data_IF_267286159165
#
_entry.id   IF_267286159165
#
_cell.length_a   1.000
_cell.length_b   1.000
_cell.length_c   1.000
_cell.angle_alpha   90.00
_cell.angle_beta   90.00
_cell.angle_gamma   90.00
#
_symmetry.space_group_name_H-M   'P 1'
#
loop_
_entity.id
_entity.type
_entity.pdbx_description
1 polymer ?
#
# COMPACT_ATOMS: atom_id res chain seq x y z
N UNK A 1 -21.80 -4.27 -12.63
CA UNK A 1 -21.46 -3.15 -12.56
C UNK A 1 -22.27 -1.96 -11.37
N UNK A 2 -21.64 -1.27 -11.11
CA UNK A 2 -22.52 -0.11 -10.42
C UNK A 2 -22.65 1.31 -11.24
N UNK A 3 -24.34 0.96 -11.43
CA UNK A 3 -24.97 1.94 -12.87
C UNK A 3 -24.56 3.09 -12.81
N UNK A 4 -24.37 3.97 -11.41
CA UNK A 4 -24.20 5.15 -10.94
C UNK A 4 -23.13 5.63 -11.19
N UNK A 5 -21.98 4.79 -11.74
CA UNK A 5 -20.23 5.24 -12.30
C UNK A 5 -20.71 5.47 -14.10
N UNK A 6 -21.37 4.80 -14.70
CA UNK A 6 -21.97 4.81 -16.09
C UNK A 6 -22.24 6.14 -15.76
N UNK A 7 -24.08 6.32 -15.04
CA UNK A 7 -24.38 8.27 -14.80
C UNK A 7 -23.32 8.74 -14.92
N UNK A 8 -22.78 9.00 -13.93
CA UNK A 8 -21.60 10.02 -13.01
C UNK A 8 -20.51 10.33 -14.38
N UNK A 9 -20.48 9.06 -14.93
CA UNK A 9 -19.46 9.26 -16.12
C UNK A 9 -20.30 10.25 -17.25
N UNK A 10 -22.01 10.33 -17.82
CA UNK A 10 -22.54 10.82 -18.70
C UNK A 10 -22.94 12.26 -18.08
N UNK A 11 -22.65 12.48 -16.40
CA UNK A 11 -23.17 13.32 -16.31
C UNK A 11 -21.45 14.81 -16.94
N UNK A 12 -20.19 14.08 -16.49
CA UNK A 12 -19.03 14.65 -16.59
C UNK A 12 -19.01 14.94 -18.21
N UNK A 13 -19.46 14.30 -19.44
CA UNK A 13 -19.53 13.83 -20.79
C UNK A 13 -19.85 15.42 -21.42
N UNK A 14 -20.80 15.44 -20.37
CA UNK A 14 -22.09 16.40 -20.74
C UNK A 14 -21.88 17.60 -20.28
N UNK A 15 -20.79 17.80 -18.73
CA UNK A 15 -20.46 19.24 -18.72
C UNK A 15 -18.90 19.53 -19.21
N UNK A 16 -18.45 18.61 -19.74
CA UNK A 16 -17.39 19.27 -20.97
C UNK A 16 -18.17 19.45 -21.87
N UNK A 17 -19.20 19.16 -22.94
CA UNK A 17 -19.54 19.73 -23.71
C UNK A 17 -20.40 20.79 -23.56
N UNK A 18 -20.82 21.42 -22.35
CA UNK A 18 -21.58 22.41 -22.13
C UNK A 18 -20.53 23.51 -21.70
N UNK A 19 -18.97 23.02 -21.05
CA UNK A 19 -17.90 23.88 -21.16
C UNK A 19 -18.37 24.46 -19.70
N UNK A 20 -18.97 23.42 -19.12
CA UNK A 20 -18.78 23.62 -17.23
C UNK A 20 -17.85 23.10 -16.48
N UNK A 21 -17.06 22.41 -16.94
CA UNK A 21 -15.41 22.23 -17.24
C UNK A 21 -14.60 21.95 -17.87
N UNK A 22 -13.04 22.67 -17.45
CA UNK A 22 -12.31 22.73 -18.48
C UNK A 22 -11.80 21.90 -18.12
N UNK A 23 -11.16 20.45 -18.93
CA UNK A 23 -10.18 19.77 -18.83
C UNK A 23 -8.45 20.29 -18.48
N UNK A 24 -8.54 21.10 -18.97
CA UNK A 24 -7.25 22.53 -18.73
C UNK A 24 -6.94 22.61 -17.77
N UNK A 25 -7.77 22.66 -16.95
CA UNK A 25 -7.79 23.49 -15.67
C UNK A 25 -8.28 22.74 -14.45
N UNK A 26 -7.18 21.31 -14.38
CA UNK A 26 -7.32 20.01 -13.67
C UNK A 26 -7.08 21.16 -12.09
N UNK A 27 -6.89 20.98 -11.57
CA UNK A 27 -6.31 20.82 -10.21
C UNK A 27 -5.75 19.71 -9.93
N UNK A 28 -5.00 19.26 -10.51
CA UNK A 28 -3.97 17.89 -10.12
C UNK A 28 -3.53 18.18 -8.61
N UNK A 29 -4.04 18.57 -7.91
CA UNK A 29 -3.32 18.49 -6.42
C UNK A 29 -3.09 16.95 -5.77
N UNK A 30 -2.01 16.69 -6.48
CA UNK A 30 -1.03 15.46 -6.33
C UNK A 30 -1.29 15.27 -4.20
N UNK A 31 -1.64 14.22 -3.74
CA UNK A 31 -1.49 14.19 -2.81
C UNK A 31 -0.35 14.06 -2.39
N UNK A 32 0.56 13.76 -3.03
CA UNK A 32 2.04 13.59 -2.29
C UNK A 32 2.68 14.80 -2.22
N UNK A 33 4.08 14.64 -1.48
CA UNK A 33 5.13 15.98 -1.36
C UNK A 33 6.08 15.61 -1.73
N UNK A 34 5.69 15.27 -3.02
CA UNK A 34 6.92 15.47 -4.20
C UNK A 34 8.09 16.16 -4.07
N UNK A 35 8.96 16.67 -3.59
CA UNK A 35 9.92 17.78 -3.40
C UNK A 35 11.20 17.10 -3.70
N UNK A 36 12.32 18.27 -4.33
CA UNK A 36 14.00 17.69 -4.05
C UNK A 36 13.75 18.42 -2.68
N UNK A 37 14.29 17.71 -1.39
CA UNK A 37 14.56 18.25 -0.39
C UNK A 37 15.46 17.25 -0.20
N UNK A 38 16.50 17.42 1.40
CA UNK A 38 17.44 17.17 1.78
C UNK A 38 17.32 15.51 1.87
N UNK A 39 16.09 14.70 2.21
CA UNK A 39 16.18 13.24 2.28
C UNK A 39 16.19 12.89 1.31
N UNK A 40 15.31 13.28 -0.09
CA UNK A 40 15.42 12.95 -1.13
C UNK A 40 17.05 12.83 -1.89
N UNK A 41 17.59 13.46 -1.28
CA UNK A 41 18.81 13.66 -2.43
C UNK A 41 19.47 12.22 -1.88
N UNK A 42 19.65 12.29 -0.35
CA UNK A 42 19.76 11.20 0.70
C UNK A 42 19.48 10.30 0.11
N UNK A 43 18.44 9.43 -0.10
CA UNK A 43 17.50 8.42 -0.44
C UNK A 43 18.56 7.98 -1.67
N UNK A 44 18.33 8.80 -3.17
CA UNK A 44 19.00 8.75 -4.09
C UNK A 44 20.06 8.33 -4.02
N UNK A 45 21.04 8.94 -2.85
CA UNK A 45 22.48 8.64 -2.91
C UNK A 45 22.64 7.53 -2.25
N UNK A 46 22.16 7.01 -1.53
CA UNK A 46 22.04 5.84 -0.72
C UNK A 46 21.58 4.51 -1.45
N UNK A 47 20.70 4.72 -2.70
CA UNK A 47 20.28 3.44 -3.66
C UNK A 47 21.75 3.70 -4.43
N UNK A 48 22.35 4.79 -5.04
CA UNK A 48 23.40 4.73 -5.53
C UNK A 48 24.72 4.09 -4.78
N UNK A 49 24.92 4.07 -3.56
CA UNK A 49 25.98 3.22 -2.60
C UNK A 49 25.23 1.87 -2.21
N UNK A 50 24.45 1.82 -1.96
CA UNK A 50 23.98 0.42 -1.95
C UNK A 50 24.50 -0.43 -3.62
N UNK A 51 24.10 0.60 -4.67
CA UNK A 51 24.37 -0.08 -6.26
C UNK A 51 26.10 -0.49 -6.11
N UNK A 52 26.17 0.43 -5.34
CA UNK A 52 28.12 0.09 -5.70
C UNK A 52 28.57 -0.56 -4.15
N UNK A 53 27.63 -1.45 -3.21
CA UNK A 53 28.23 -2.49 -3.03
C UNK A 53 28.90 -1.49 -1.40
N UNK A 54 29.04 -0.42 -1.34
CA UNK A 54 28.89 0.92 -0.22
C UNK A 54 27.78 0.72 1.00
N UNK A 55 27.20 -0.45 1.75
CA UNK A 55 26.10 0.41 2.24
C UNK A 55 26.36 0.98 3.78
N UNK A 56 27.30 0.51 4.27
CA UNK A 56 27.69 1.88 5.73
C UNK A 56 27.71 3.02 5.34
N UNK A 57 28.56 3.51 4.29
CA UNK A 57 27.94 5.09 3.92
C UNK A 57 26.82 5.03 2.83
N UNK A 58 25.62 4.55 2.78
CA UNK A 58 24.65 4.81 2.05
C UNK A 58 23.46 4.81 3.60
N UNK A 59 23.90 4.24 4.58
CA UNK A 59 23.52 3.91 6.29
C UNK A 59 23.91 5.56 6.81
N UNK A 60 24.75 5.95 6.97
CA UNK A 60 25.35 7.13 7.41
C UNK A 60 24.36 8.00 6.91
N UNK A 61 24.70 8.21 5.54
CA UNK A 61 23.46 9.56 5.04
C UNK A 61 22.46 9.34 5.21
N UNK A 62 21.44 8.34 5.09
CA UNK A 62 20.40 7.96 5.38
C UNK A 62 19.77 8.72 7.07
N UNK A 63 21.11 8.21 7.90
CA UNK A 63 20.98 8.23 8.86
C UNK A 63 20.62 9.57 9.94
N UNK A 64 22.04 10.46 8.91
CA UNK A 64 22.13 11.81 9.18
C UNK A 64 21.08 12.73 8.38
N UNK A 65 20.36 12.10 7.47
CA UNK A 65 19.64 12.76 6.84
C UNK A 65 18.19 12.68 7.77
N UNK A 66 17.58 11.77 8.60
CA UNK A 66 16.99 11.53 9.16
C UNK A 66 16.65 11.94 10.57
N UNK A 67 18.15 12.11 11.34
CA UNK A 67 18.48 12.84 12.45
C UNK A 67 18.03 14.01 12.51
N UNK A 68 18.48 15.02 11.28
CA UNK A 68 18.30 16.55 10.95
C UNK A 68 17.11 16.80 11.11
N UNK A 69 16.36 16.18 9.94
CA UNK A 69 14.71 16.23 9.61
C UNK A 69 14.31 16.12 10.64
N UNK A 70 14.50 15.43 11.87
CA UNK A 70 13.54 14.93 12.98
C UNK A 70 14.29 16.26 13.87
N UNK A 71 15.49 17.00 14.45
CA UNK A 71 16.13 17.75 14.91
C UNK A 71 14.83 18.95 15.13
N UNK A 72 14.69 19.35 13.91
CA UNK A 72 13.96 20.39 13.61
C UNK A 72 12.55 20.82 14.23
N UNK A 73 12.34 19.09 14.41
CA UNK A 73 10.32 19.10 15.03
C UNK A 73 9.49 19.26 13.74
N UNK A 74 9.76 19.78 13.17
CA UNK A 74 9.03 20.52 12.27
C UNK A 74 7.81 19.13 11.41
N UNK A 75 8.30 17.81 11.67
CA UNK A 75 7.02 16.63 10.78
C UNK A 75 6.96 15.85 12.21
N UNK A 76 6.58 16.64 13.63
CA UNK A 76 6.49 15.80 15.03
C UNK A 76 4.99 15.71 14.98
N UNK A 77 4.13 14.57 15.46
CA UNK A 77 2.98 14.26 15.76
C UNK A 77 3.33 15.27 17.23
N UNK A 78 1.93 16.07 17.23
CA UNK A 78 1.37 16.69 18.93
C UNK A 78 0.36 16.06 18.81
N UNK A 79 -0.70 17.34 20.29
CA UNK A 79 -1.77 16.66 20.36
C UNK A 79 -2.96 17.07 19.66
N UNK A 80 -2.82 18.28 18.60
CA UNK A 80 -3.86 18.30 17.73
C UNK A 80 -3.03 18.50 16.12
N UNK A 81 -2.21 17.60 16.18
CA UNK A 81 -1.61 17.35 14.22
C UNK A 81 -0.76 15.76 14.45
N UNK A 82 -1.50 15.28 13.24
CA UNK A 82 -0.60 14.07 13.11
C UNK A 82 0.35 15.27 11.58
N UNK A 83 1.42 14.00 10.75
CA UNK A 83 2.13 14.58 9.86
C UNK A 83 2.29 13.03 9.52
N UNK A 84 1.70 12.69 7.97
CA UNK A 84 1.29 11.32 7.50
C UNK A 84 1.75 11.72 5.57
N UNK A 85 2.23 10.08 5.35
CA UNK A 85 2.29 10.34 4.11
C UNK A 85 1.99 9.36 3.27
N UNK A 86 1.52 9.51 2.38
CA UNK A 86 0.60 8.79 1.37
C UNK A 86 0.86 8.55 -0.17
N UNK A 87 1.13 7.59 -0.49
CA UNK A 87 1.83 7.53 -2.44
C UNK A 87 0.60 7.47 -2.76
N UNK A 88 -0.60 7.49 -2.63
CA UNK A 88 -2.08 8.03 -3.76
C UNK A 88 -3.30 8.26 -3.02
N UNK A 89 -4.21 8.81 -3.63
CA UNK A 89 -5.59 9.73 -2.84
C UNK A 89 -6.12 8.46 -2.90
N UNK A 90 -6.33 7.24 -2.97
CA UNK A 90 -7.01 5.89 -2.50
C UNK A 90 -5.96 5.37 -1.23
N UNK A 91 -5.03 5.54 -1.29
CA UNK A 91 -4.61 5.35 0.28
C UNK A 91 -4.82 6.25 1.22
N UNK A 92 -4.89 7.79 1.05
CA UNK A 92 -5.16 9.01 1.51
C UNK A 92 -6.88 8.81 2.41
N UNK A 93 -7.77 8.60 0.80
CA UNK A 93 -9.23 7.67 1.77
C UNK A 93 -9.22 6.78 2.47
N UNK A 94 -8.63 5.81 2.00
CA UNK A 94 -8.49 4.89 3.16
C UNK A 94 -8.26 5.30 4.69
N UNK A 95 -7.26 5.93 4.70
CA UNK A 95 -6.70 6.30 6.14
C UNK A 95 -7.56 7.22 6.92
N UNK A 96 -8.32 8.18 5.99
CA UNK A 96 -9.63 9.21 6.47
C UNK A 96 -10.44 7.87 6.70
N UNK A 97 -11.01 7.36 6.11
CA UNK A 97 -12.21 6.20 6.48
C UNK A 97 -12.19 5.28 7.66
N UNK A 98 -10.63 5.11 7.85
CA UNK A 98 -10.22 4.58 8.98
C UNK A 98 -10.23 5.14 10.10
N UNK A 99 -9.79 6.08 10.28
CA UNK A 99 -9.70 7.21 11.31
C UNK A 99 -10.89 7.72 11.45
N UNK A 100 -11.88 7.72 10.74
CA UNK A 100 -13.33 8.53 10.84
C UNK A 100 -14.25 7.42 11.34
N UNK A 101 -13.60 6.52 11.67
CA UNK A 101 -14.24 4.53 11.85
C UNK A 101 -15.39 4.43 10.76
N UNK A 102 -15.24 4.94 9.79
CA UNK A 102 -16.01 4.39 8.61
C UNK A 102 -16.00 2.84 8.15
N UNK A 103 -14.79 2.59 7.87
CA UNK A 103 -13.78 1.58 7.72
C UNK A 103 -13.13 0.86 9.24
N UNK A 104 -13.43 -0.41 8.92
CA UNK A 104 -12.98 -1.08 9.88
C UNK A 104 -11.26 -1.04 10.25
N UNK A 105 -10.91 -1.33 11.58
CA UNK A 105 -9.34 -0.69 11.66
C UNK A 105 -8.84 -1.74 12.21
N UNK A 106 -7.35 -2.69 11.95
CA UNK A 106 -6.51 -3.57 12.13
C UNK A 106 -6.78 -3.11 14.08
N UNK A 107 -6.40 -4.39 14.59
CA UNK A 107 -6.31 -4.23 16.27
C UNK A 107 -4.60 -3.73 16.47
N UNK A 108 -4.83 -2.99 17.19
CA UNK A 108 -3.49 -2.19 17.38
C UNK A 108 -3.35 -1.23 15.86
N UNK A 109 -4.39 -0.37 15.04
CA UNK A 109 -3.90 0.04 14.18
C UNK A 109 -3.38 1.87 14.41
N UNK A 110 -2.48 2.25 14.37
CA UNK A 110 -1.68 3.60 14.51
C UNK A 110 -2.34 4.66 13.82
N UNK A 111 -3.56 4.63 13.23
CA UNK A 111 -4.49 5.32 12.75
C UNK A 111 -5.43 5.37 13.72
N UNK A 112 -5.65 4.81 14.60
CA UNK A 112 -7.07 5.18 15.61
C UNK A 112 -6.66 5.80 16.53
N UNK A 113 -5.29 6.21 16.23
CA UNK A 113 -4.37 6.98 17.32
C UNK A 113 -4.34 8.46 17.05
N UNK A 114 -4.75 8.78 15.90
CA UNK A 114 -4.80 10.33 15.10
C UNK A 114 -6.32 10.74 14.96
N UNK A 115 -7.17 10.13 15.34
CA UNK A 115 -8.57 10.48 16.04
C UNK A 115 -8.69 11.77 16.40
N UNK A 116 -9.79 12.64 15.48
CA UNK A 116 -10.02 14.09 16.16
C UNK A 116 -8.84 15.17 15.86
N UNK A 117 -7.28 14.21 15.74
CA UNK A 117 -6.57 15.28 14.72
C UNK A 117 -6.41 15.90 13.55
N UNK A 118 -5.55 16.92 13.16
CA UNK A 118 -5.54 17.49 11.74
C UNK A 118 -4.43 16.21 11.41
N UNK A 119 -4.79 15.87 10.06
CA UNK A 119 -3.55 15.30 9.25
C UNK A 119 -2.91 16.30 8.27
N UNK A 120 -1.53 16.85 8.18
CA UNK A 120 -0.85 17.42 7.48
C UNK A 120 -0.13 16.12 6.31
N UNK A 121 0.36 16.70 4.95
CA UNK A 121 1.79 15.79 4.67
C UNK A 121 3.16 16.37 5.74
N UNK A 122 3.51 14.92 5.13
CA UNK A 122 5.18 15.25 5.36
C UNK A 122 5.75 14.74 4.22
N UNK A 123 6.95 15.18 4.13
CA UNK A 123 7.69 14.74 2.72
C UNK A 123 7.56 13.24 2.66
N UNK A 124 7.44 13.02 0.93
CA UNK A 124 7.44 11.27 0.45
C UNK A 124 8.72 10.56 0.88
N UNK A 125 10.15 11.86 0.71
CA UNK A 125 11.47 11.16 1.24
C UNK A 125 11.69 10.47 2.61
N UNK A 126 10.85 11.46 3.21
CA UNK A 126 11.35 10.81 5.05
C UNK A 126 10.76 9.24 4.87
N UNK A 127 9.81 8.99 4.38
CA UNK A 127 8.82 7.57 4.58
C UNK A 127 10.22 6.63 3.69
N UNK A 128 10.67 7.20 2.56
CA UNK A 128 11.41 6.27 1.73
C UNK A 128 12.99 6.27 2.81
N UNK A 129 13.43 7.25 3.17
CA UNK A 129 14.46 7.33 4.51
C UNK A 129 14.56 6.10 5.11
N UNK A 130 13.05 5.81 5.96
CA UNK A 130 12.78 4.94 6.90
C UNK A 130 12.52 3.88 6.53
N UNK A 131 12.12 3.46 5.48
CA UNK A 131 12.09 2.14 4.41
C UNK A 131 13.74 1.60 4.20
N UNK A 132 14.22 2.47 3.93
CA UNK A 132 15.59 1.77 3.47
C UNK A 132 16.69 2.00 4.50
N UNK A 133 16.92 2.61 5.96
CA UNK A 133 17.23 2.41 6.86
C UNK A 133 17.18 0.79 7.71
N UNK A 134 15.35 0.75 7.73
CA UNK A 134 15.41 -0.48 7.78
C UNK A 134 15.62 -1.67 7.61
N UNK A 135 15.49 -1.55 6.04
CA UNK A 135 16.24 -2.71 5.12
C UNK A 135 18.03 -2.70 5.64
N UNK A 136 18.74 -1.72 5.53
CA UNK A 136 19.94 -1.69 5.88
C UNK A 136 20.35 -2.09 7.00
N UNK A 137 19.72 -1.82 7.96
CA UNK A 137 20.35 -2.12 9.48
C UNK A 137 19.38 -3.74 9.54
N UNK A 138 18.60 -4.23 8.96
CA UNK A 138 18.60 -5.65 9.08
C UNK A 138 19.24 -6.16 8.18
N UNK A 139 20.03 -5.95 7.18
CA UNK A 139 20.77 -6.69 6.37
C UNK A 139 21.92 -6.84 7.12
N UNK A 140 22.28 -6.21 7.93
CA UNK A 140 23.47 -6.35 8.92
C UNK A 140 23.37 -6.45 10.09
N UNK A 141 21.88 -7.76 10.87
CA UNK A 141 22.14 -7.66 11.87
C UNK A 141 21.65 -6.91 13.07
N UNK A 142 21.07 -5.92 12.95
CA UNK A 142 20.95 -4.87 13.33
C UNK A 142 19.61 -4.51 13.81
N UNK A 143 18.75 -5.78 14.45
CA UNK A 143 17.71 -5.87 14.23
C UNK A 143 16.60 -5.04 14.99
N UNK A 144 17.08 -4.46 16.73
CA UNK A 144 16.29 -4.09 17.09
C UNK A 144 16.19 -2.53 16.66
N UNK A 145 16.84 -1.83 15.70
CA UNK A 145 17.28 -0.43 15.13
C UNK A 145 16.52 -0.92 13.68
N UNK A 146 17.03 -1.96 13.33
CA UNK A 146 15.63 -1.89 11.85
C UNK A 146 14.09 -2.03 12.04
N UNK A 147 13.87 -2.74 13.38
CA UNK A 147 12.63 -2.98 13.87
C UNK A 147 12.07 -1.68 14.37
N UNK A 148 12.56 -0.64 14.88
CA UNK A 148 12.26 0.97 15.36
C UNK A 148 12.26 1.73 14.58
N UNK A 149 12.68 1.69 13.23
CA UNK A 149 12.85 2.31 12.10
C UNK A 149 11.30 1.93 11.48
N UNK A 150 11.46 0.34 11.11
CA UNK A 150 10.47 0.19 10.26
C UNK A 150 8.84 0.32 11.50
N UNK A 151 8.46 0.07 12.42
CA UNK A 151 7.42 0.72 13.18
C UNK A 151 7.53 2.52 13.22
N UNK A 152 8.48 3.27 13.11
CA UNK A 152 8.50 4.80 12.44
C UNK A 152 8.01 4.64 11.22
N UNK A 153 8.40 4.24 10.21
CA UNK A 153 8.18 4.32 8.85
C UNK A 153 6.36 3.75 8.78
N UNK A 154 5.66 2.63 8.61
CA UNK A 154 4.31 2.51 9.68
C UNK A 154 3.55 3.59 10.32
N UNK A 155 4.32 4.13 11.21
CA UNK A 155 3.33 5.54 11.75
C UNK A 155 3.39 6.61 10.81
N UNK A 156 4.00 7.08 10.16
CA UNK A 156 4.51 7.81 9.30
C UNK A 156 3.49 7.93 7.78
N UNK A 157 3.79 6.25 7.67
CA UNK A 157 3.06 5.88 6.14
C UNK A 157 2.06 4.70 6.33
N UNK A 158 0.92 5.03 7.07
CA UNK A 158 0.17 4.21 7.60
C UNK A 158 -0.52 3.32 6.62
N UNK A 159 -0.78 3.49 5.34
CA UNK A 159 -1.13 2.54 4.29
C UNK A 159 -0.34 2.46 3.06
N UNK A 160 1.25 2.77 3.47
CA UNK A 160 2.08 2.28 2.27
C UNK A 160 2.59 0.99 2.76
N UNK A 161 2.61 -0.05 2.10
CA UNK A 161 2.68 -1.38 2.27
C UNK A 161 4.07 -1.54 2.70
N UNK A 162 5.35 -0.98 2.81
CA UNK A 162 6.81 -1.12 2.41
C UNK A 162 7.25 -0.94 3.95
N UNK A 163 6.83 0.07 4.69
CA UNK A 163 7.01 -0.62 6.26
C UNK A 163 6.51 -1.65 7.06
N UNK A 164 5.26 -2.20 6.16
CA UNK A 164 5.07 -3.39 6.79
C UNK A 164 5.70 -4.68 6.47
N UNK A 165 6.24 -4.87 5.33
CA UNK A 165 6.94 -5.79 4.78
C UNK A 165 8.16 -5.72 5.13
N UNK A 166 8.80 -4.73 5.35
CA UNK A 166 9.95 -4.64 6.00
C UNK A 166 9.82 -5.20 7.28
N UNK A 167 8.96 -4.75 8.09
CA UNK A 167 8.88 -5.37 9.66
C UNK A 167 8.13 -6.70 9.23
N UNK A 168 7.58 -7.41 8.55
CA UNK A 168 6.97 -8.77 8.44
C UNK A 168 8.30 -9.75 8.43
N UNK A 169 9.52 -9.42 7.49
CA UNK A 169 10.33 -10.06 7.01
C UNK A 169 11.40 -9.87 8.07
N UNK A 170 11.93 -8.81 9.03
CA UNK A 170 12.55 -8.69 9.93
C UNK A 170 12.19 -10.16 10.94
N UNK A 171 10.73 -9.52 11.35
CA UNK A 171 9.90 -11.16 12.41
C UNK A 171 10.46 -12.37 11.80
N UNK A 172 10.32 -12.38 10.76
CA UNK A 172 10.16 -13.87 9.91
C UNK A 172 12.14 -14.46 10.18
N UNK A 173 12.97 -13.77 9.85
CA UNK A 173 14.26 -13.75 10.08
C UNK A 173 14.65 -14.33 11.16
N UNK A 174 13.98 -13.74 12.33
CA UNK A 174 14.14 -13.67 13.98
C UNK A 174 13.06 -14.79 13.99
N UNK A 175 12.49 -16.14 13.18
CA UNK A 175 11.47 -16.94 13.62
C UNK A 175 10.29 -16.44 14.67
N UNK A 176 9.98 -15.10 14.67
CA UNK A 176 8.77 -14.60 14.79
C UNK A 176 7.50 -14.26 14.29
N UNK A 177 7.20 -15.54 13.74
CA UNK A 177 6.35 -16.09 12.53
C UNK A 177 4.87 -15.57 13.37
N UNK A 178 5.04 -15.41 14.72
CA UNK A 178 3.58 -14.72 15.02
C UNK A 178 3.26 -13.27 14.73
N UNK A 179 4.41 -12.46 14.93
CA UNK A 179 4.32 -10.82 14.46
C UNK A 179 4.57 -10.95 13.12
N UNK A 180 5.20 -11.63 12.42
CA UNK A 180 5.11 -11.37 10.83
C UNK A 180 3.70 -11.56 10.45
N UNK A 181 3.20 -12.73 10.59
CA UNK A 181 1.37 -12.88 10.39
C UNK A 181 0.80 -11.51 11.13
N UNK A 182 0.63 -11.31 11.91
CA UNK A 182 -0.09 -10.47 12.29
C UNK A 182 0.33 -8.59 11.76
N UNK A 183 1.52 -8.63 11.65
CA UNK A 183 1.75 -7.32 10.64
C UNK A 183 1.42 -7.45 9.44
N UNK A 184 1.69 -8.64 8.20
CA UNK A 184 1.11 -8.59 7.43
C UNK A 184 0.05 -8.88 6.56
N UNK A 185 -0.64 -9.33 8.40
CA UNK A 185 -2.13 -9.39 8.03
C UNK A 185 -2.95 -7.90 7.96
N UNK A 186 -2.47 -7.30 9.67
CA UNK A 186 -3.04 -5.56 9.38
C UNK A 186 -2.55 -4.71 8.01
N UNK A 187 -1.38 -4.86 7.61
CA UNK A 187 -1.31 -4.07 6.59
C UNK A 187 -2.33 -4.49 5.22
N UNK A 188 -2.38 -5.30 4.99
CA UNK A 188 -3.71 -5.88 4.14
C UNK A 188 -4.73 -5.85 4.21
N UNK A 189 -5.48 -5.08 4.83
CA UNK A 189 -6.85 -4.29 5.78
C UNK A 189 -7.08 -2.76 5.12
N UNK A 190 -5.64 -2.50 5.12
CA UNK A 190 -5.69 -1.17 5.05
C UNK A 190 -4.94 -0.54 3.49
N UNK A 191 -4.21 -1.68 2.52
CA UNK A 191 -4.09 -1.87 1.20
C UNK A 191 -5.10 -1.50 0.19
N UNK A 192 -4.85 -0.36 -1.05
CA UNK A 192 -5.71 -0.25 -1.96
C UNK A 192 -4.88 -1.20 -3.44
N UNK A 193 -3.65 -0.56 -3.14
CA UNK A 193 -3.13 -1.15 -4.70
C UNK A 193 -3.08 -2.75 -5.16
N UNK A 194 -3.26 -3.19 -5.86
CA UNK A 194 -3.25 -4.69 -6.18
C UNK A 194 -2.25 -5.06 -6.15
N UNK A 195 -1.25 -4.27 -6.37
CA UNK A 195 0.37 -4.48 -6.04
C UNK A 195 0.95 -4.73 -5.12
N UNK A 196 0.12 -4.02 -3.96
CA UNK A 196 1.12 -4.13 -2.68
C UNK A 196 0.38 -5.20 -1.84
N UNK A 197 -1.48 -5.48 -1.97
CA UNK A 197 -1.79 -6.89 -1.69
C UNK A 197 -1.09 -7.65 -2.10
N UNK A 198 -0.71 -7.98 -3.73
CA UNK A 198 -0.10 -9.06 -3.62
C UNK A 198 1.29 -9.37 -3.26
N UNK A 199 1.76 -8.30 -2.79
CA UNK A 199 3.35 -8.38 -2.42
C UNK A 199 3.00 -8.73 -0.88
N UNK A 200 1.56 -8.04 -0.15
CA UNK A 200 1.80 -8.66 1.14
C UNK A 200 1.43 -10.37 1.29
N UNK A 201 0.61 -10.71 0.33
CA UNK A 201 -0.56 -12.24 0.40
C UNK A 201 1.32 -12.97 0.07
N UNK A 202 2.21 -12.41 -0.38
CA UNK A 202 3.01 -13.39 -0.98
C UNK A 202 4.11 -13.51 0.15
N UNK A 203 4.58 -12.00 1.26
CA UNK A 203 5.23 -12.10 2.51
C UNK A 203 4.47 -12.86 2.98
N UNK A 204 3.44 -12.85 3.26
CA UNK A 204 2.54 -13.51 4.82
C UNK A 204 2.55 -15.20 3.94
N UNK A 205 2.09 -15.60 2.96
CA UNK A 205 2.88 -17.30 2.61
C UNK A 205 3.89 -17.66 3.37
N UNK A 206 5.11 -16.88 2.57
CA UNK A 206 6.07 -17.04 3.51
C UNK A 206 6.37 -17.58 4.93
N UNK A 207 5.84 -16.33 5.75
CA UNK A 207 5.49 -16.46 7.09
C UNK A 207 4.95 -17.61 7.38
N UNK A 208 3.70 -18.06 6.95
CA UNK A 208 2.55 -19.19 6.77
C UNK A 208 3.70 -20.29 6.91
N UNK A 209 4.36 -20.29 5.68
CA UNK A 209 5.08 -22.09 5.51
C UNK A 209 6.30 -22.12 6.59
N UNK A 210 6.93 -21.54 6.80
CA UNK A 210 8.35 -21.15 7.70
C UNK A 210 7.22 -21.42 9.11
N UNK A 211 5.99 -20.86 9.59
CA UNK A 211 5.85 -21.35 10.71
C UNK A 211 4.71 -22.58 10.74
N UNK A 212 4.76 -23.40 9.80
CA UNK A 212 4.16 -24.60 9.70
C UNK A 212 2.94 -24.89 9.29
N UNK A 213 2.07 -23.80 8.54
CA UNK A 213 0.92 -23.69 8.40
C UNK A 213 1.46 -23.63 6.19
N UNK A 214 1.56 -24.92 5.87
CA UNK A 214 1.76 -25.02 3.94
C UNK A 214 0.99 -24.72 3.38
N UNK A 215 -0.30 -25.31 3.89
CA UNK A 215 -1.78 -25.48 3.00
C UNK A 215 -2.10 -24.13 3.12
N UNK A 216 -2.40 -22.96 4.37
CA UNK A 216 -2.57 -21.54 3.75
C UNK A 216 -1.81 -20.87 3.16
N UNK A 217 -0.56 -21.24 3.24
CA UNK A 217 0.78 -20.58 2.31
C UNK A 217 0.37 -20.76 0.69
N UNK A 218 0.27 -22.12 0.38
CA UNK A 218 0.12 -22.52 -0.73
C UNK A 218 -1.13 -21.15 -1.19
N UNK A 219 -2.50 -21.01 -0.30
CA UNK A 219 -3.66 -20.14 -0.60
C UNK A 219 -2.94 -18.97 -0.84
N UNK A 220 -2.18 -18.37 -0.21
CA UNK A 220 -1.87 -16.99 0.23
C UNK A 220 -0.85 -16.96 -1.39
N UNK A 221 -0.15 -17.43 -1.49
CA UNK A 221 0.78 -17.34 -2.87
C UNK A 221 -0.08 -17.14 -4.01
N UNK A 222 -1.33 -18.33 -4.38
CA UNK A 222 -1.94 -18.41 -5.05
C UNK A 222 -3.14 -17.15 -5.25
N UNK A 223 -3.01 -16.15 -3.72
CA UNK A 223 -4.03 -14.78 -3.72
C UNK A 223 -3.36 -13.72 -4.89
N UNK A 224 -1.83 -13.98 -4.21
CA UNK A 224 -1.16 -13.55 -4.65
C UNK A 224 -1.05 -13.22 -5.89
N UNK A 225 -0.76 -14.45 -6.88
CA UNK A 225 -0.89 -14.43 -8.19
C UNK A 225 -2.17 -14.20 -8.82
N UNK A 226 -3.62 -14.08 -8.48
CA UNK A 226 -4.82 -13.48 -8.50
C UNK A 226 -5.13 -12.49 -8.45
N UNK A 227 -4.15 -11.89 -7.66
CA UNK A 227 -4.40 -10.56 -7.36
C UNK A 227 -3.40 -9.67 -8.40
N UNK A 228 -1.97 -10.07 -8.50
CA UNK A 228 -1.33 -9.15 -9.38
C UNK A 228 0.01 -9.73 -9.96
N UNK A 229 0.57 -9.69 -10.83
CA UNK A 229 1.50 -10.31 -11.22
C UNK A 229 2.67 -9.65 -11.28
N UNK A 230 2.82 -8.56 -10.43
CA UNK A 230 3.90 -8.13 -9.97
C UNK A 230 5.28 -9.00 -8.96
N UNK A 231 4.26 -10.03 -8.65
CA UNK A 231 5.42 -11.03 -7.75
C UNK A 231 5.35 -12.19 -8.37
N UNK A 232 5.01 -12.33 -9.53
CA UNK A 232 4.62 -13.44 -10.30
C UNK A 232 5.77 -15.10 -10.19
N UNK A 233 6.82 -14.15 -10.46
CA UNK A 233 7.81 -14.99 -11.01
C UNK A 233 8.58 -15.43 -9.50
N UNK A 234 8.21 -14.62 -8.60
CA UNK A 234 8.49 -15.45 -6.54
C UNK A 234 7.32 -15.92 -6.59
N UNK A 235 5.92 -15.94 -6.24
CA UNK A 235 5.19 -17.14 -5.95
C UNK A 235 5.41 -18.33 -6.77
N UNK A 236 5.99 -18.34 -8.53
CA UNK A 236 5.77 -19.81 -8.82
C UNK A 236 7.12 -20.38 -8.18
N UNK A 237 8.19 -19.99 -7.76
CA UNK A 237 9.69 -20.41 -7.27
C UNK A 237 9.01 -21.06 -5.73
N UNK A 238 8.74 -20.08 -5.07
CA UNK A 238 8.26 -20.38 -3.53
C UNK A 238 7.29 -21.53 -3.63
N UNK A 239 6.09 -21.47 -4.43
CA UNK A 239 5.50 -22.55 -4.51
C UNK A 239 6.18 -23.64 -5.27
N UNK A 240 6.83 -24.28 -5.87
CA UNK A 240 7.50 -25.48 -6.22
C UNK A 240 8.73 -25.86 -5.36
N UNK A 241 9.00 -24.67 -4.32
CA UNK A 241 9.91 -25.35 -3.22
C UNK A 241 8.41 -25.91 -2.35
N UNK A 242 7.86 -25.06 -2.07
CA UNK A 242 7.07 -25.54 -0.94
C UNK A 242 6.58 -26.99 -0.88
N UNK A 243 5.82 -27.14 -2.13
CA UNK A 243 5.65 -28.50 -3.09
C UNK A 243 6.60 -29.79 -3.02
N UNK A 244 8.06 -29.31 -3.21
CA UNK A 244 9.01 -30.48 -3.44
C UNK A 244 9.01 -30.84 -1.41
N UNK A 245 8.98 -29.38 -0.91
CA UNK A 245 9.16 -29.29 0.70
C UNK A 245 7.99 -30.85 1.13
N UNK A 246 6.91 -30.44 1.13
CA UNK A 246 5.94 -30.80 1.98
C UNK A 246 5.24 -31.87 1.19
N UNK A 247 5.14 -32.19 -0.31
CA UNK A 247 4.15 -32.90 -1.11
C UNK A 247 2.87 -32.65 -1.21
N UNK A 248 2.62 -31.21 -0.92
CA UNK A 248 1.24 -31.07 -1.04
C UNK A 248 0.24 -30.31 -2.70
N UNK A 249 -0.17 -30.93 -3.14
CA UNK A 249 -1.23 -30.45 -4.44
C UNK A 249 -1.54 -29.51 -4.36
N UNK A 250 -1.63 -28.54 -5.28
CA UNK A 250 -1.73 -27.24 -5.29
C UNK A 250 -3.66 -27.53 -4.82
N UNK A 251 -4.00 -26.20 -4.77
CA UNK A 251 -5.55 -26.31 -4.36
C UNK A 251 -6.10 -25.55 -5.72
N UNK A 252 -7.43 -25.93 -5.42
CA UNK A 252 -8.37 -25.20 -6.64
C UNK A 252 -8.35 -23.96 -6.68
N UNK A 253 -8.20 -22.98 -7.79
CA UNK A 253 -8.40 -21.79 -7.94
C UNK A 253 -9.80 -21.34 -7.05
N UNK A 254 -11.00 -22.17 -7.24
CA UNK A 254 -11.99 -21.43 -6.85
C UNK A 254 -12.24 -21.67 -5.08
N UNK A 255 -11.38 -22.70 -4.76
CA UNK A 255 -11.11 -23.03 -2.99
C UNK A 255 -10.30 -22.10 -2.43
N UNK A 256 -9.55 -21.00 -3.22
CA UNK A 256 -8.66 -20.01 -2.59
C UNK A 256 -9.53 -19.05 -1.33
N UNK A 257 -10.56 -18.17 -2.13
CA UNK A 257 -10.99 -17.64 -0.65
C UNK A 257 -11.49 -18.36 0.31
N UNK A 258 -12.05 -19.29 0.26
CA UNK A 258 -12.81 -20.10 1.08
C UNK A 258 -11.36 -20.72 2.22
N UNK A 259 -10.38 -20.89 1.97
CA UNK A 259 -9.29 -21.79 2.66
C UNK A 259 -8.63 -20.44 3.21
N UNK A 260 -8.36 -18.98 3.00
CA UNK A 260 -8.16 -18.32 3.29
C UNK A 260 -8.91 -17.70 4.34
N UNK A 261 -10.19 -18.03 4.41
CA UNK A 261 -11.36 -17.38 5.44
C UNK A 261 -11.47 -18.33 6.37
N UNK A 262 -11.41 -19.96 6.29
CA UNK A 262 -11.16 -20.49 7.13
C UNK A 262 -9.80 -20.24 8.07
N UNK A 263 -8.65 -20.38 7.39
CA UNK A 263 -7.86 -19.49 8.20
C UNK A 263 -7.93 -18.30 8.63
N UNK A 264 -8.84 -17.94 8.63
CA UNK A 264 -8.52 -16.45 9.34
C UNK A 264 -7.87 -15.60 8.37
N UNK A 265 -7.35 -15.57 7.64
CA UNK A 265 -6.52 -14.57 6.57
C UNK A 265 -7.58 -13.38 5.85
N UNK A 266 -7.12 -12.21 6.04
CA UNK A 266 -7.88 -11.07 5.60
C UNK A 266 -8.27 -11.33 3.91
N UNK A 267 -9.97 -11.30 3.82
CA UNK A 267 -9.55 -11.16 2.11
C UNK A 267 -9.84 -10.00 1.69
N UNK A 268 -9.05 -9.49 0.83
CA UNK A 268 -8.82 -7.71 0.15
C UNK A 268 -8.96 -7.74 -1.07
N UNK A 269 -9.26 -6.60 -1.77
CA UNK A 269 -10.47 -5.70 -0.76
C UNK A 269 -11.94 -6.11 -0.18
N UNK A 270 -12.15 -5.76 0.81
CA UNK A 270 -13.14 -5.22 1.38
C UNK A 270 -14.53 -5.25 0.45
N UNK A 271 -15.94 -5.63 0.89
CA UNK A 271 -16.90 -5.32 0.54
C UNK A 271 -17.37 -3.47 0.60
N UNK A 272 -16.52 -2.99 1.77
CA UNK A 272 -16.49 -1.92 2.58
C UNK A 272 -15.47 -1.27 1.66
N UNK A 273 -14.43 -1.56 1.84
CA UNK A 273 -13.13 -0.91 0.78
C UNK A 273 -13.61 -0.68 -0.61
N UNK A 274 -14.48 -1.34 -1.26
CA UNK A 274 -15.08 -1.31 -2.37
C UNK A 274 -15.66 -0.34 -2.30
N UNK A 275 -16.51 -0.16 -1.68
CA UNK A 275 -17.85 0.53 -2.28
C UNK A 275 -17.18 2.36 -1.97
N UNK A 276 -16.21 2.38 -0.36
CA UNK A 276 -15.79 3.67 -0.22
C UNK A 276 -14.83 4.36 -2.00
N UNK A 277 -14.05 2.89 -2.37
CA UNK A 277 -13.74 3.60 -3.91
C UNK A 277 -14.11 3.91 -4.88
N UNK A 278 -15.53 3.28 -5.12
CA UNK A 278 -16.68 3.13 -5.96
C UNK A 278 -17.37 4.34 -5.88
N UNK A 279 -17.58 4.75 -4.31
CA UNK A 279 -18.38 6.18 -4.44
C UNK A 279 -17.28 7.92 -4.26
N UNK A 280 -16.40 7.22 -4.07
CA UNK A 280 -15.24 8.71 -3.89
C UNK A 280 -14.95 8.29 -6.16
N UNK A 281 -14.76 7.30 -6.57
CA UNK A 281 -15.02 7.13 -8.04
C UNK A 281 -15.81 8.32 -8.77
N UNK A 282 -16.58 8.18 -8.29
CA UNK A 282 -18.30 8.77 -8.59
C UNK A 282 -18.10 10.59 -8.25
N UNK A 283 -18.02 10.79 -6.96
CA UNK A 283 -17.35 11.54 -6.60
C UNK A 283 -16.52 12.67 -7.34
N UNK A 284 -15.29 11.99 -7.63
CA UNK A 284 -14.41 12.77 -8.29
C UNK A 284 -14.42 13.19 -10.15
N UNK A 285 -15.59 11.90 -10.87
CA UNK A 285 -16.23 12.42 -11.71
C UNK A 285 -16.93 13.32 -11.83
N UNK A 286 -18.02 13.79 -11.03
CA UNK A 286 -19.05 14.70 -10.63
C UNK A 286 -18.39 16.10 -10.73
N UNK A 287 -17.03 15.81 -10.09
CA UNK A 287 -16.19 17.02 -9.61
C UNK A 287 -15.29 17.24 -10.66
N UNK A 288 -15.17 16.52 -11.92
CA UNK A 288 -14.11 16.66 -12.99
C UNK A 288 -13.01 16.43 -12.53
N UNK A 289 -12.60 15.48 -11.84
CA UNK A 289 -11.52 15.32 -10.94
C UNK A 289 -10.91 14.11 -11.42
N UNK A 290 -10.62 14.46 -13.03
CA UNK A 290 -10.38 12.93 -13.97
C UNK A 290 -9.28 12.21 -13.37
N UNK A 291 -7.73 12.81 -13.04
CA UNK A 291 -6.35 12.20 -12.89
C UNK A 291 -7.35 11.40 -11.83
N UNK A 292 -7.71 11.70 -10.47
CA UNK A 292 -8.34 10.89 -9.44
C UNK A 292 -9.62 9.78 -9.41
N UNK A 293 -10.33 9.86 -10.26
CA UNK A 293 -11.29 9.25 -11.01
C UNK A 293 -10.49 7.73 -11.79
N UNK A 294 -9.64 8.28 -12.78
CA UNK A 294 -9.11 7.34 -13.24
C UNK A 294 -8.31 6.35 -12.47
N UNK A 295 -7.64 6.83 -11.46
CA UNK A 295 -7.11 5.96 -10.38
C UNK A 295 -8.17 4.91 -9.75
N UNK A 296 -9.27 5.60 -8.88
CA UNK A 296 -9.98 4.83 -8.36
C UNK A 296 -10.96 3.72 -9.23
N UNK A 297 -11.06 4.48 -10.71
CA UNK A 297 -11.64 3.43 -11.19
C UNK A 297 -10.74 2.31 -11.97
N UNK A 298 -9.49 2.67 -11.87
CA UNK A 298 -8.78 1.07 -12.49
C UNK A 298 -8.42 0.39 -11.35
N UNK A 299 -8.34 0.75 -10.09
CA UNK A 299 -8.30 -0.24 -9.07
C UNK A 299 -9.64 -1.08 -9.03
N UNK A 300 -11.06 0.05 -8.80
CA UNK A 300 -12.23 -0.78 -9.02
C UNK A 300 -12.30 -2.27 -9.94
N UNK A 301 -11.46 -1.38 -11.17
CA UNK A 301 -12.16 -2.66 -12.16
C UNK A 301 -10.97 -3.93 -12.38
N UNK A 302 -9.90 -3.83 -11.31
CA UNK A 302 -8.83 -4.79 -11.43
C UNK A 302 -9.30 -5.74 -10.37
N UNK A 303 -10.37 -5.54 -9.33
CA UNK A 303 -10.91 -6.03 -8.03
C UNK A 303 -12.27 -6.77 -8.89
N UNK A 304 -12.82 -6.10 -9.65
CA UNK A 304 -14.12 -6.80 -9.87
C UNK A 304 -14.25 -6.90 -11.92
N UNK A 305 -13.24 -6.66 -12.71
CA UNK A 305 -13.26 -7.38 -14.13
C UNK A 305 -14.00 -6.59 -14.86
N UNK A 306 -14.96 -5.36 -14.89
CA UNK A 306 -16.06 -5.04 -15.72
C UNK A 306 -16.13 -4.27 -16.96
N UNK A 307 -16.17 -5.16 -17.91
CA UNK A 307 -16.24 -4.73 -18.76
C UNK A 307 -16.82 -2.84 -19.07
N UNK A 308 -17.91 -2.54 -18.53
CA UNK A 308 -18.38 -1.44 -18.34
C UNK A 308 -17.21 -0.22 -18.29
N UNK A 309 -16.51 -0.72 -16.94
CA UNK A 309 -15.78 0.26 -16.87
C UNK A 309 -14.45 0.36 -17.94
N UNK A 310 -14.50 -0.68 -18.70
CA UNK A 310 -13.37 -0.36 -19.81
C UNK A 310 -13.33 0.70 -20.37
N UNK A 311 -14.55 0.72 -21.29
CA UNK A 311 -14.91 1.95 -21.99
C UNK A 311 -15.10 3.71 -20.98
N UNK A 312 -15.38 3.51 -20.07
CA UNK A 312 -15.19 4.82 -19.10
C UNK A 312 -13.46 5.48 -18.81
N UNK A 313 -12.44 3.79 -18.54
CA UNK A 313 -11.08 4.49 -18.36
C UNK A 313 -10.71 4.61 -19.59
N UNK A 314 -10.83 3.60 -20.84
CA UNK A 314 -10.20 4.33 -22.50
C UNK A 314 -10.76 5.99 -22.44
N UNK A 315 -11.81 6.12 -22.71
CA UNK A 315 -12.34 7.75 -22.69
C UNK A 315 -11.63 8.15 -21.54
N UNK A 316 -11.28 8.16 -20.50
CA UNK A 316 -10.45 9.42 -19.12
C UNK A 316 -9.10 9.24 -20.07
N UNK A 317 -8.47 7.92 -20.24
CA UNK A 317 -7.18 8.54 -21.01
C UNK A 317 -7.32 8.86 -22.17
N UNK A 318 -8.30 9.03 -23.37
CA UNK A 318 -8.36 9.46 -24.21
C UNK A 318 -8.67 10.65 -24.47
N UNK A 319 -9.85 11.49 -23.85
CA UNK A 319 -10.07 12.42 -23.67
C UNK A 319 -9.05 13.87 -22.86
N UNK A 320 -8.17 13.60 -22.40
CA UNK A 320 -6.98 14.28 -21.51
C UNK A 320 -5.98 14.34 -22.41
N UNK A 321 -6.07 14.05 -23.88
CA UNK A 321 -4.59 14.44 -24.34
C UNK A 321 -5.09 15.05 -26.11
#
# INVERSE_FOLDING_TARGET
>A
SNPRIGEAFTRLLRALAEGTIDPHEQNTTVNCFLGEDECMSAYRAAEALTSADQPEEALQILTNAVAKLEETGHFADNETTVYRVFDSYAARLVYNQVKAGTLPAPQDCTILQDKGKETQLAPDSYAFCLFELAYLLYSRDHIDEAIRYAKKAITIAPTMSAGYRALGRIFVFNDDFANARATLESALTLMTSPDDIAALYYHLAYALWKSGDPETALASYIKALQTSNVVSAACVSEIEELQKDTGLPLPLSEDIDRLLDEARVPLVPTESMRAVLEEAAITALDEGLFDIARVLLSFVFRYRNDDALVGVLRSLETSLF
#
